data_IF_062836150298
#
_entry.id   IF_062836150298
#
_cell.length_a   1.000
_cell.length_b   1.000
_cell.length_c   1.000
_cell.angle_alpha   90.00
_cell.angle_beta   90.00
_cell.angle_gamma   90.00
#
_symmetry.space_group_name_H-M   'P 1'
#
loop_
_entity.id
_entity.type
_entity.pdbx_description
1 polymer ?
#
# COMPACT_ATOMS: atom_id res chain seq x y z
N UNK A 1 4.89 -1.85 -3.63
CA UNK A 1 3.91 -2.90 -4.04
C UNK A 1 2.56 -3.36 -3.83
N UNK A 2 1.85 -2.43 -3.75
CA UNK A 2 0.26 -2.96 -3.72
C UNK A 2 -0.34 -3.38 -4.89
N UNK A 3 -0.83 -4.37 -4.69
CA UNK A 3 -1.66 -5.54 -5.14
C UNK A 3 -3.29 -5.59 -4.72
N UNK A 4 -4.05 -6.59 -5.54
CA UNK A 4 -5.05 -6.47 -5.47
C UNK A 4 -5.56 -7.92 -6.36
N UNK A 5 -6.44 -8.80 -5.60
CA UNK A 5 -7.03 -10.19 -5.92
C UNK A 5 -8.58 -10.67 -6.23
N UNK A 6 -9.00 -10.56 -7.33
CA UNK A 6 -11.05 -10.35 -7.71
C UNK A 6 -10.67 -12.35 -6.70
N UNK A 7 -11.55 -11.90 -5.46
CA UNK A 7 -11.79 -13.39 -4.89
C UNK A 7 -13.16 -14.46 -5.78
N UNK A 8 -13.54 -13.30 -6.99
CA UNK A 8 -14.43 -13.98 -8.04
C UNK A 8 -14.04 -15.76 -8.67
N UNK A 9 -12.63 -15.14 -8.97
CA UNK A 9 -11.72 -15.93 -9.73
C UNK A 9 -11.98 -15.72 -11.26
N UNK A 10 -12.95 -14.44 -11.78
CA UNK A 10 -12.91 -14.22 -12.83
C UNK A 10 -11.72 -12.84 -13.50
N UNK A 11 -11.02 -13.44 -14.82
CA UNK A 11 -10.35 -12.13 -15.12
C UNK A 11 -11.26 -10.75 -15.66
N UNK A 12 -11.85 -10.96 -15.75
CA UNK A 12 -12.81 -9.63 -16.01
C UNK A 12 -12.75 -8.81 -15.11
N UNK A 13 -13.07 -9.05 -13.80
CA UNK A 13 -13.07 -8.17 -12.47
C UNK A 13 -11.13 -7.89 -12.65
N UNK A 14 -10.16 -7.86 -13.01
CA UNK A 14 -9.08 -7.47 -12.94
C UNK A 14 -9.26 -6.46 -14.34
N UNK A 15 -9.74 -6.40 -15.21
CA UNK A 15 -9.49 -5.62 -16.23
C UNK A 15 -10.56 -4.62 -15.71
N UNK A 16 -11.77 -4.75 -15.40
CA UNK A 16 -12.20 -3.61 -14.95
C UNK A 16 -11.69 -3.00 -13.83
N UNK A 17 -10.66 -3.46 -12.87
CA UNK A 17 -10.09 -2.53 -12.33
C UNK A 17 -9.19 -1.75 -13.30
N UNK A 18 -8.21 -2.58 -13.90
CA UNK A 18 -7.38 -2.05 -15.02
C UNK A 18 -7.49 -0.80 -15.47
N UNK A 19 -8.98 -0.65 -15.85
CA UNK A 19 -9.70 0.64 -16.28
C UNK A 19 -10.27 1.28 -15.54
N UNK A 20 -10.64 1.26 -14.69
CA UNK A 20 -10.76 2.21 -13.42
C UNK A 20 -9.45 2.54 -12.84
N UNK A 21 -8.14 2.08 -12.94
CA UNK A 21 -7.00 2.87 -12.33
C UNK A 21 -6.90 4.26 -13.36
N UNK A 22 -6.58 3.57 -14.53
CA UNK A 22 -6.21 4.29 -15.31
C UNK A 22 -7.49 5.57 -15.56
N UNK A 23 -8.75 5.54 -15.03
CA UNK A 23 -9.38 6.53 -15.02
C UNK A 23 -9.16 7.32 -13.69
N UNK A 24 -8.81 6.74 -12.63
CA UNK A 24 -8.66 7.83 -11.49
C UNK A 24 -7.51 8.54 -11.29
N UNK A 25 -6.44 7.51 -12.30
CA UNK A 25 -4.76 8.45 -12.79
C UNK A 25 -4.33 8.41 -14.09
N UNK A 26 -5.15 9.36 -14.34
CA UNK A 26 -5.40 9.56 -16.35
C UNK A 26 -4.10 10.04 -16.75
N UNK A 27 -3.02 10.79 -15.83
CA UNK A 27 -1.87 11.79 -16.30
C UNK A 27 -0.81 10.80 -15.72
N UNK A 28 -0.58 9.43 -15.84
CA UNK A 28 0.82 8.71 -15.83
C UNK A 28 0.42 7.72 -16.62
N UNK A 29 1.56 8.28 -17.62
CA UNK A 29 1.89 7.43 -19.02
C UNK A 29 2.70 6.19 -18.57
N UNK A 30 3.49 6.00 -17.62
CA UNK A 30 4.34 4.83 -17.22
C UNK A 30 3.18 3.78 -16.29
N UNK A 31 2.11 4.60 -15.88
CA UNK A 31 1.45 3.21 -14.78
C UNK A 31 0.97 2.95 -16.56
N UNK A 32 0.24 3.36 -17.07
CA UNK A 32 -0.51 2.92 -18.35
C UNK A 32 -0.42 2.14 -19.20
N UNK A 33 1.40 2.11 -19.23
CA UNK A 33 1.95 1.33 -20.33
C UNK A 33 2.34 0.33 -19.27
N UNK A 34 2.30 0.03 -17.70
CA UNK A 34 2.55 -0.76 -16.67
C UNK A 34 1.33 -1.98 -17.19
N UNK A 35 0.24 -1.42 -16.76
CA UNK A 35 -0.91 -2.07 -16.56
C UNK A 35 -1.60 -3.06 -18.50
N UNK A 36 -0.83 -2.02 -19.47
CA UNK A 36 -1.17 -2.67 -20.79
C UNK A 36 -0.38 -3.44 -21.08
N UNK A 37 1.13 -3.53 -20.18
CA UNK A 37 1.87 -4.59 -20.81
C UNK A 37 1.82 -6.31 -19.65
N UNK A 38 0.94 -5.44 -18.60
CA UNK A 38 0.66 -6.97 -17.64
C UNK A 38 -0.26 -7.32 -18.36
N UNK A 39 -1.46 -6.65 -18.91
CA UNK A 39 -2.25 -7.56 -19.41
C UNK A 39 -2.10 -8.43 -20.55
N UNK A 40 -1.19 -8.20 -21.44
CA UNK A 40 -0.28 -8.30 -22.71
C UNK A 40 0.23 -9.51 -22.43
N UNK A 41 1.13 -9.74 -21.37
CA UNK A 41 2.05 -10.65 -21.21
C UNK A 41 2.59 -11.41 -19.74
N UNK A 42 1.33 -10.48 -18.90
CA UNK A 42 1.62 -11.78 -17.90
C UNK A 42 0.12 -12.43 -18.18
N UNK A 43 0.58 -13.83 -17.60
CA UNK A 43 -0.69 -14.87 -16.99
C UNK A 43 -1.30 -15.01 -15.60
N UNK A 44 -2.14 -15.03 -15.62
CA UNK A 44 -2.56 -15.09 -14.31
C UNK A 44 -2.48 -16.18 -13.53
N UNK A 45 -2.22 -17.30 -12.73
CA UNK A 45 -1.94 -17.91 -11.78
C UNK A 45 -3.30 -17.97 -10.09
N UNK A 46 -4.14 -18.89 -10.32
CA UNK A 46 -4.73 -19.18 -8.83
C UNK A 46 -5.90 -18.09 -9.27
N UNK A 47 -6.21 -17.22 -8.27
CA UNK A 47 -7.43 -16.13 -8.10
C UNK A 47 -6.47 -14.88 -9.20
N UNK A 48 -7.57 -14.69 -9.92
CA UNK A 48 -6.71 -13.32 -11.13
C UNK A 48 -6.63 -11.78 -10.08
N UNK A 49 -5.20 -11.41 -10.04
CA UNK A 49 -4.26 -10.74 -9.37
C UNK A 49 -3.63 -9.62 -10.14
N UNK A 50 -3.55 -8.77 -9.68
CA UNK A 50 -2.70 -7.27 -10.62
C UNK A 50 -1.96 -6.63 -9.42
N UNK A 51 -0.54 -6.38 -9.71
CA UNK A 51 0.46 -5.91 -8.93
C UNK A 51 0.57 -3.87 -9.50
N UNK A 52 0.43 -3.47 -9.36
CA UNK A 52 0.40 -1.98 -9.68
C UNK A 52 1.07 -0.94 -8.67
N UNK A 53 2.36 -0.45 -9.22
CA UNK A 53 3.15 0.61 -7.99
C UNK A 53 2.08 2.15 -7.79
N UNK A 54 1.77 2.30 -6.31
CA UNK A 54 1.01 3.44 -6.20
C UNK A 54 1.43 4.15 -4.81
N UNK A 55 1.45 5.35 -4.52
CA UNK A 55 1.65 5.84 -3.49
C UNK A 55 0.71 6.42 -2.41
N UNK A 56 1.09 7.26 -1.34
CA UNK A 56 0.01 8.09 -0.74
C UNK A 56 -0.92 8.89 -1.43
N UNK A 57 -1.92 8.90 -1.02
CA UNK A 57 -3.22 9.24 -1.53
C UNK A 57 -3.64 8.79 -2.90
N UNK A 58 -3.01 7.74 -3.49
CA UNK A 58 -3.64 6.89 -4.80
C UNK A 58 -4.02 5.88 -4.15
N UNK A 59 -3.87 4.83 -3.68
CA UNK A 59 -3.92 3.69 -2.78
C UNK A 59 -5.47 3.95 -1.89
N UNK A 60 -5.84 4.51 -1.16
CA UNK A 60 -7.17 5.12 -0.67
C UNK A 60 -8.11 5.24 -1.82
N UNK A 61 -8.07 6.21 -2.98
CA UNK A 61 -8.67 6.72 -3.80
C UNK A 61 -9.31 5.12 -4.82
N UNK A 62 -8.11 4.56 -4.70
CA UNK A 62 -7.98 2.99 -5.51
C UNK A 62 -9.27 2.06 -4.79
N UNK A 63 -8.82 1.64 -3.76
CA UNK A 63 -9.46 0.68 -2.49
C UNK A 63 -11.30 1.16 -2.12
N UNK A 64 -11.18 2.96 -2.41
CA UNK A 64 -12.62 3.18 -2.05
C UNK A 64 -13.22 3.11 -3.73
N UNK A 65 -12.70 3.04 -4.64
CA UNK A 65 -13.19 2.66 -5.77
C UNK A 65 -13.67 1.67 -6.18
N UNK A 66 -12.29 0.46 -5.80
CA UNK A 66 -12.68 -1.00 -6.06
C UNK A 66 -14.22 -1.30 -4.95
N UNK A 67 -13.85 -0.53 -3.67
CA UNK A 67 -15.14 -1.42 -2.71
C UNK A 67 -16.50 -0.61 -3.86
N UNK A 68 -16.33 0.39 -4.05
CA UNK A 68 -17.97 0.97 -4.82
C UNK A 68 -18.06 0.25 -6.10
N UNK A 69 -17.31 -0.48 -6.97
CA UNK A 69 -17.06 -1.54 -8.08
C UNK A 69 -17.77 -2.62 -7.40
N UNK A 70 -17.26 -3.06 -6.24
CA UNK A 70 -18.34 -4.48 -5.67
C UNK A 70 -20.09 -4.18 -5.26
N UNK A 71 -19.92 -3.15 -4.94
CA UNK A 71 -21.46 -2.58 -4.28
C UNK A 71 -22.21 -2.53 -5.38
N UNK A 72 -21.66 -1.57 -6.38
CA UNK A 72 -22.56 -1.71 -7.26
C UNK A 72 -22.51 -2.77 -8.53
N UNK A 73 -21.83 -3.94 -8.32
CA UNK A 73 -22.11 -5.27 -9.25
C UNK A 73 -20.72 -5.16 -10.61
N UNK A 74 -20.61 -3.71 -10.33
CA UNK A 74 -19.25 -4.02 -11.64
C UNK A 74 -18.15 -4.96 -11.38
N UNK A 75 -18.07 -5.21 -10.39
CA UNK A 75 -17.35 -6.54 -9.74
C UNK A 75 -17.77 -7.42 -9.10
N UNK A 76 -17.87 -8.70 -10.22
CA UNK A 76 -18.63 -9.87 -9.65
C UNK A 76 -18.52 -10.61 -8.33
N UNK A 77 -17.41 -10.00 -7.58
CA UNK A 77 -17.59 -10.63 -6.12
C UNK A 77 -16.13 -9.62 -5.08
N UNK A 78 -15.98 -9.86 -3.75
CA UNK A 78 -15.17 -9.01 -3.10
C UNK A 78 -13.97 -9.05 -3.98
N UNK A 79 -13.00 -7.89 -3.53
CA UNK A 79 -11.70 -7.60 -3.83
C UNK A 79 -10.85 -7.84 -2.75
N UNK A 80 -9.92 -8.69 -2.69
CA UNK A 80 -8.63 -8.17 -1.07
C UNK A 80 -7.52 -7.55 -2.04
N UNK A 81 -7.47 -6.39 -1.32
CA UNK A 81 -5.74 -5.22 -1.65
C UNK A 81 -4.96 -5.47 -0.50
N UNK A 82 -3.45 -5.38 -0.65
CA UNK A 82 -2.81 -6.07 -0.02
C UNK A 82 -1.28 -5.54 -0.74
N UNK A 83 -0.47 -6.07 -0.01
CA UNK A 83 0.92 -6.09 -0.61
C UNK A 83 2.26 -6.82 -0.26
N UNK A 84 3.57 -6.94 -0.71
CA UNK A 84 4.40 -7.48 -0.10
C UNK A 84 4.95 -6.91 1.01
N UNK A 85 5.22 -7.56 1.80
CA UNK A 85 6.30 -7.40 3.26
C UNK A 85 7.11 -5.92 2.85
N UNK A 86 7.63 -5.93 1.87
CA UNK A 86 8.41 -5.20 0.80
C UNK A 86 7.75 -3.83 0.69
N UNK A 87 7.85 -2.96 1.89
CA UNK A 87 7.18 -1.35 1.62
C UNK A 87 7.56 -0.06 1.62
N UNK A 88 7.84 0.83 1.75
CA UNK A 88 8.27 2.44 2.54
C UNK A 88 8.16 1.96 3.65
N UNK A 89 6.98 1.49 4.20
CA UNK A 89 7.00 1.57 6.00
C UNK A 89 7.37 0.13 6.64
N UNK A 90 7.04 -0.51 5.91
CA UNK A 90 6.63 -2.50 6.67
C UNK A 90 7.70 -2.88 6.90
N UNK A 91 9.19 -2.40 7.10
CA UNK A 91 10.34 -3.48 6.92
C UNK A 91 11.50 -2.80 7.35
N UNK A 92 12.01 -3.32 8.16
CA UNK A 92 13.36 -3.28 8.60
C UNK A 92 14.47 -4.28 8.18
N UNK A 93 15.49 -4.19 7.63
CA UNK A 93 16.32 -4.96 6.73
C UNK A 93 17.89 -4.26 6.20
N UNK A 94 18.80 -4.30 7.08
CA UNK A 94 20.04 -3.43 7.28
C UNK A 94 20.95 -4.31 5.51
N UNK A 95 20.55 -5.03 5.04
CA UNK A 95 20.99 -5.63 4.05
C UNK A 95 20.35 -5.71 2.66
N UNK A 96 19.12 -4.82 2.72
CA UNK A 96 18.31 -4.95 1.57
C UNK A 96 17.51 -3.51 1.33
N UNK A 97 16.16 -3.77 1.99
CA UNK A 97 15.27 -2.19 1.97
C UNK A 97 15.68 -1.08 3.25
N UNK A 98 16.68 -1.30 3.91
CA UNK A 98 17.21 -0.11 4.83
C UNK A 98 18.72 0.30 5.01
N UNK A 99 19.43 -0.90 3.94
CA UNK A 99 20.42 -0.48 3.47
C UNK A 99 21.15 1.02 3.14
N UNK A 100 21.60 1.55 4.23
CA UNK A 100 22.69 2.84 3.95
C UNK A 100 21.52 4.18 4.10
N UNK A 101 20.55 4.07 5.15
CA UNK A 101 19.68 5.34 5.92
C UNK A 101 20.75 6.44 5.78
N UNK A 102 20.27 7.51 5.62
CA UNK A 102 21.06 8.75 5.63
C UNK A 102 21.28 9.03 7.10
N UNK A 103 20.28 8.80 7.51
CA UNK A 103 21.27 9.22 8.68
C UNK A 103 21.17 7.80 9.35
N UNK A 104 22.14 6.47 9.07
CA UNK A 104 22.15 5.47 9.40
C UNK A 104 21.40 4.45 10.46
N UNK A 105 19.77 5.12 10.45
CA UNK A 105 18.82 3.95 11.08
C UNK A 105 18.65 2.68 10.56
N UNK A 106 19.73 2.09 9.53
CA UNK A 106 19.42 1.39 8.59
C UNK A 106 18.73 -0.43 9.44
N UNK A 107 18.84 -0.23 11.14
CA UNK A 107 18.39 -1.86 11.87
C UNK A 107 17.21 -1.33 13.13
N UNK A 108 16.84 -0.26 12.59
CA UNK A 108 15.59 0.71 13.44
C UNK A 108 14.77 -0.31 13.30
N UNK A 109 14.11 -1.40 14.05
CA UNK A 109 12.92 -2.15 13.50
C UNK A 109 11.56 -1.80 14.01
N UNK A 110 11.53 -0.59 15.11
CA UNK A 110 10.41 -0.04 15.41
C UNK A 110 9.05 0.02 14.75
N UNK A 111 9.81 0.93 13.25
CA UNK A 111 9.12 1.39 12.13
C UNK A 111 7.91 0.35 11.65
N UNK A 112 8.51 -1.24 11.37
CA UNK A 112 7.64 -2.64 11.01
C UNK A 112 6.61 -2.86 11.99
N UNK A 113 6.94 -3.17 13.67
CA UNK A 113 6.17 -2.85 14.86
C UNK A 113 4.72 -1.93 14.35
N UNK A 114 5.10 -0.22 14.42
CA UNK A 114 4.19 0.37 14.37
C UNK A 114 3.61 0.16 13.04
N UNK A 115 4.01 0.19 12.18
CA UNK A 115 3.22 -0.21 11.19
C UNK A 115 1.88 -1.42 11.13
N UNK A 116 2.44 -3.07 11.63
CA UNK A 116 1.19 -3.61 12.12
C UNK A 116 0.26 -3.01 12.86
N UNK A 117 0.53 -2.66 13.91
CA UNK A 117 0.01 -1.76 15.14
C UNK A 117 -1.06 -0.91 14.52
N UNK A 118 -0.58 0.06 13.79
CA UNK A 118 -1.15 1.12 12.95
C UNK A 118 -1.96 0.92 12.27
N UNK A 119 -1.55 -0.49 11.31
CA UNK A 119 -2.93 -1.58 10.25
C UNK A 119 -3.47 -2.09 11.11
N UNK A 120 -3.52 -3.00 12.29
CA UNK A 120 -4.42 -3.24 12.99
C UNK A 120 -5.28 -2.17 13.59
N UNK A 121 -5.18 -1.00 14.08
CA UNK A 121 -5.97 0.14 14.61
C UNK A 121 -6.70 0.56 13.63
N UNK A 122 -6.21 0.78 12.20
CA UNK A 122 -6.77 1.14 11.25
C UNK A 122 -8.55 0.18 10.48
N UNK A 123 -7.83 -0.81 10.68
CA UNK A 123 -8.75 -2.18 10.52
C UNK A 123 -9.00 -2.67 9.32
N UNK A 124 -7.49 -2.88 9.09
CA UNK A 124 -6.90 -4.23 8.43
C UNK A 124 -7.54 -5.53 8.21
N UNK A 125 -8.03 -6.14 7.78
CA UNK A 125 -8.91 -7.68 7.38
C UNK A 125 -7.75 -8.40 8.58
N UNK A 126 -6.68 -8.49 8.34
CA UNK A 126 -5.33 -9.15 8.68
C UNK A 126 -4.33 -8.63 8.59
N UNK A 127 -3.26 -8.54 9.67
CA UNK A 127 -2.05 -8.15 9.81
C UNK A 127 -1.19 -9.09 10.31
N UNK A 128 -0.14 -9.31 9.80
CA UNK A 128 1.44 -10.30 9.97
C UNK A 128 2.11 -9.23 10.04
N UNK A 129 3.22 -10.37 11.22
CA UNK A 129 4.25 -9.55 12.24
C UNK A 129 5.25 -11.03 11.52
N UNK A 130 6.52 -11.21 10.82
CA UNK A 130 7.02 -11.59 10.66
C UNK A 130 8.79 -11.00 10.79
N UNK A 131 9.56 -12.44 10.79
CA UNK A 131 10.66 -12.40 10.61
C UNK A 131 11.38 -13.00 9.66
N UNK A 132 12.49 -12.27 9.19
CA UNK A 132 13.79 -13.28 8.36
C UNK A 132 13.41 -13.18 6.60
N UNK A 133 11.73 -13.12 6.42
CA UNK A 133 12.04 -12.93 4.67
C UNK A 133 13.16 -12.36 4.32
N UNK A 134 13.00 -12.70 2.97
CA UNK A 134 14.29 -12.07 1.92
C UNK A 134 15.38 -12.54 2.45
N UNK A 135 15.91 -12.31 3.35
CA UNK A 135 17.19 -12.24 3.83
C UNK A 135 17.91 -13.18 5.03
N UNK A 136 16.63 -14.40 5.42
CA UNK A 136 17.17 -15.26 6.27
C UNK A 136 16.82 -14.72 8.15
N UNK A 137 16.77 -15.39 8.61
CA UNK A 137 16.94 -15.22 10.20
C UNK A 137 17.76 -14.03 10.70
N UNK A 138 17.91 -13.26 11.88
CA UNK A 138 18.71 -12.67 12.02
C UNK A 138 18.41 -11.28 11.18
N UNK A 139 17.89 -11.09 10.04
CA UNK A 139 18.30 -9.91 9.31
C UNK A 139 17.25 -9.26 9.05
N UNK A 140 16.02 -9.40 9.34
CA UNK A 140 14.64 -8.70 8.62
C UNK A 140 13.63 -8.64 9.72
N UNK A 141 13.02 -7.70 9.68
CA UNK A 141 11.70 -7.63 10.64
C UNK A 141 10.63 -6.70 9.77
N UNK A 142 9.28 -7.44 9.64
CA UNK A 142 8.84 -6.78 8.51
C UNK A 142 6.95 -7.04 8.67
N UNK A 143 6.43 -6.29 8.02
CA UNK A 143 4.87 -6.50 8.44
C UNK A 143 4.22 -6.53 7.23
N UNK A 144 3.09 -7.10 7.17
CA UNK A 144 2.14 -6.98 6.00
C UNK A 144 0.45 -6.74 6.40
N UNK A 145 -0.28 -6.77 5.76
CA UNK A 145 -1.85 -6.07 6.08
C UNK A 145 -2.12 -6.69 4.51
N UNK A 146 -3.72 -6.72 4.40
CA UNK A 146 -4.39 -7.24 3.66
C UNK A 146 -5.79 -6.67 4.06
N UNK A 147 -6.86 -6.25 3.59
CA UNK A 147 -7.91 -5.17 3.41
C UNK A 147 -8.95 -5.93 2.59
N UNK A 148 -10.36 -6.29 2.70
CA UNK A 148 -11.39 -7.06 1.93
C UNK A 148 -11.81 -5.39 1.63
N UNK A 149 -12.66 -5.46 0.15
CA UNK A 149 -13.49 -4.09 -0.60
C UNK A 149 -14.69 -5.54 -0.38
N UNK A 150 -15.66 -5.49 0.37
CA UNK A 150 -16.83 -6.60 -0.19
C UNK A 150 -17.88 -5.03 -0.05
N UNK A 151 -17.59 -4.06 -0.64
CA UNK A 151 -18.95 -3.41 -0.80
C UNK A 151 -19.66 -2.69 0.00
N UNK A 152 -18.97 -3.00 1.60
CA UNK A 152 -20.06 -2.04 2.72
C UNK A 152 -19.84 -0.86 2.74
N UNK A 153 -20.28 0.02 3.44
CA UNK A 153 -20.01 1.15 3.67
C UNK A 153 -19.05 1.06 5.23
N UNK A 154 -18.98 -0.12 5.76
CA UNK A 154 -17.87 -0.18 6.89
C UNK A 154 -17.01 -0.54 6.64
N UNK A 155 -16.48 -1.08 4.92
CA UNK A 155 -15.64 -1.49 4.25
C UNK A 155 -14.73 0.13 4.23
N UNK A 156 -15.59 0.67 3.45
CA UNK A 156 -15.29 2.26 3.25
C UNK A 156 -13.99 3.01 4.07
N UNK A 157 -15.17 3.09 5.45
CA UNK A 157 -14.29 3.56 6.67
C UNK A 157 -13.09 2.72 6.59
N UNK A 158 -12.50 1.71 6.90
CA UNK A 158 -11.75 1.20 6.93
C UNK A 158 -10.42 0.87 6.03
N UNK A 159 -10.93 0.88 4.94
CA UNK A 159 -10.22 1.38 3.64
C UNK A 159 -9.64 2.67 3.78
N UNK A 160 -10.08 3.92 3.64
CA UNK A 160 -10.04 4.89 3.83
C UNK A 160 -8.76 5.29 4.62
N UNK A 161 -8.63 4.86 6.03
CA UNK A 161 -8.11 4.64 7.05
C UNK A 161 -6.72 3.64 6.58
N UNK A 162 -6.66 2.86 6.83
CA UNK A 162 -5.67 1.44 6.17
C UNK A 162 -4.87 2.08 5.13
N UNK A 163 -5.49 2.15 3.81
CA UNK A 163 -4.87 2.68 2.55
C UNK A 163 -4.24 3.91 2.97
N UNK A 164 -4.59 4.88 3.60
CA UNK A 164 -3.93 6.17 4.23
C UNK A 164 -2.83 5.93 4.79
N UNK A 165 -2.81 5.26 5.89
CA UNK A 165 -1.92 5.43 7.23
C UNK A 165 -1.17 4.27 6.67
N UNK A 166 -0.92 2.93 5.97
CA UNK A 166 0.17 2.37 5.60
C UNK A 166 1.26 2.73 4.73
N UNK A 167 0.41 3.61 3.46
CA UNK A 167 1.76 4.50 3.12
C UNK A 167 2.01 5.49 3.73
N UNK A 168 1.60 5.82 4.57
CA UNK A 168 1.97 7.36 4.90
C UNK A 168 2.89 6.77 6.66
N UNK A 169 2.70 5.56 6.84
CA UNK A 169 3.97 5.33 7.76
C UNK A 169 5.10 5.39 6.98
N UNK A 170 5.35 4.88 5.92
CA UNK A 170 6.45 5.17 5.14
C UNK A 170 7.12 6.65 4.25
N UNK A 171 6.13 7.27 4.46
CA UNK A 171 6.96 8.58 3.92
C UNK A 171 6.93 9.08 5.81
N UNK A 172 6.60 9.04 6.69
CA UNK A 172 6.75 9.43 8.00
C UNK A 172 8.45 8.76 8.21
N UNK A 173 8.45 7.35 8.23
CA UNK A 173 9.78 6.91 8.64
C UNK A 173 10.62 7.83 7.56
N UNK A 174 10.69 7.63 6.56
CA UNK A 174 11.72 8.35 5.49
C UNK A 174 11.72 9.77 6.03
N UNK A 175 10.64 10.74 6.06
CA UNK A 175 10.88 12.38 6.67
C UNK A 175 11.31 12.01 7.95
N UNK A 176 11.68 11.01 8.87
CA UNK A 176 12.30 11.01 10.52
C UNK A 176 13.90 10.85 10.22
N UNK A 177 14.47 10.06 8.81
CA UNK A 177 15.35 9.77 8.73
C UNK A 177 16.09 11.09 8.00
N UNK A 178 15.58 12.04 7.59
CA UNK A 178 16.22 13.24 6.89
C UNK A 178 15.88 13.58 5.31
N UNK A 179 15.05 12.39 4.60
CA UNK A 179 15.21 12.46 3.23
C UNK A 179 14.19 13.84 2.74
N UNK A 180 14.55 14.50 1.42
CA UNK A 180 13.87 15.44 1.28
C UNK A 180 12.56 15.55 0.55
N UNK A 181 12.51 14.55 -0.38
CA UNK A 181 11.02 14.18 -1.37
C UNK A 181 10.25 13.48 0.01
N UNK A 182 10.64 12.91 0.91
CA UNK A 182 9.22 12.32 1.82
C UNK A 182 9.18 13.34 2.63
N UNK A 183 9.91 14.46 3.18
CA UNK A 183 9.18 15.62 3.88
C UNK A 183 8.61 16.61 3.22
N UNK A 184 8.75 16.75 1.82
CA UNK A 184 7.51 16.96 0.80
C UNK A 184 7.04 16.63 1.11
N UNK A 185 6.55 15.39 0.60
CA UNK A 185 5.43 14.56 0.42
C UNK A 185 4.28 14.68 1.72
N UNK A 186 5.23 14.46 3.00
CA UNK A 186 4.75 14.87 4.08
C UNK A 186 3.94 16.04 4.16
N UNK A 187 4.35 17.33 3.85
CA UNK A 187 4.13 18.38 3.54
C UNK A 187 2.46 18.59 2.45
N UNK A 188 2.77 18.04 1.80
CA UNK A 188 1.76 18.04 0.27
C UNK A 188 0.47 17.28 0.80
N UNK A 189 0.99 16.41 1.52
CA UNK A 189 -0.70 15.27 1.95
C UNK A 189 -0.81 15.84 3.25
N UNK A 190 -0.13 16.49 3.84
CA UNK A 190 -0.56 17.09 5.26
C UNK A 190 -0.32 16.88 6.51
N UNK A 191 0.60 15.81 6.66
CA UNK A 191 0.59 14.22 7.23
C UNK A 191 0.66 14.90 8.82
N UNK A 192 0.44 14.56 10.25
CA UNK A 192 0.90 15.27 11.38
C UNK A 192 1.65 14.02 11.95
N UNK A 193 2.94 14.74 11.79
CA UNK A 193 4.14 14.15 12.14
C UNK A 193 5.03 15.41 13.16
N UNK A 194 4.80 15.03 13.98
CA UNK A 194 4.51 16.19 15.66
C UNK A 194 6.21 16.81 15.51
N UNK A 195 7.10 15.81 15.33
CA UNK A 195 8.54 16.42 14.88
C UNK A 195 9.40 17.42 13.93
N UNK A 196 8.43 17.11 12.69
CA UNK A 196 8.89 18.02 11.94
C UNK A 196 7.85 19.06 11.54
N UNK A 197 8.04 20.17 11.13
CA UNK A 197 7.02 21.41 10.51
C UNK A 197 6.20 21.15 9.33
N UNK A 198 5.72 20.33 9.23
CA UNK A 198 4.60 20.25 8.29
C UNK A 198 3.66 21.26 7.27
N UNK A 199 3.80 22.19 8.49
CA UNK A 199 2.61 23.32 7.85
C UNK A 199 1.13 23.17 8.27
N UNK A 200 0.90 22.44 9.64
CA UNK A 200 0.02 22.15 9.85
C UNK A 200 -0.26 23.10 11.59
N UNK A 201 -1.07 23.97 10.85
CA UNK A 201 -1.42 25.16 12.28
C UNK A 201 -1.52 23.85 13.43
N UNK A 202 -0.35 24.77 14.61
CA UNK A 202 -0.60 25.09 16.18
C UNK A 202 -1.59 25.39 16.27
#
# INVERSE_FOLDING_TARGET
PFRWAALSGDPEDIYKTDARVKELIPDDPHLHNWLDAARERIHFQGLPARICWVGLGQRDRLGLAFNEMVRNGELKAPVVIGRDHLDSGSVASPNRETESMLDGSDAVSDWALLNALLSTASGATWVSLHHGGGVGMGYSQHAGLVIVCDGSAAADARIARVLWNDPATGVMRHADAGYPIAIDCAREKQLNLPMLDTGGNS
#
